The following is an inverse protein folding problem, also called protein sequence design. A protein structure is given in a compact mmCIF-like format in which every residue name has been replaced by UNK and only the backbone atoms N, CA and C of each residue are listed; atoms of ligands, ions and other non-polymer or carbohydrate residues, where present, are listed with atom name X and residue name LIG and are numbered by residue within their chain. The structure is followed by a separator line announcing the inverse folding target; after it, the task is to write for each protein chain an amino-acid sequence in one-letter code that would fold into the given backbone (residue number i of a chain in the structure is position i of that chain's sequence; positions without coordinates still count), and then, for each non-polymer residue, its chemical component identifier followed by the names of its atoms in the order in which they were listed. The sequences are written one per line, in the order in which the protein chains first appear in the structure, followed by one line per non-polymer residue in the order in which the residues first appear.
data_IF_858323987683
#
_entry.id   IF_858323987683
#
_cell.length_a   1.000
_cell.length_b   1.000
_cell.length_c   1.000
_cell.angle_alpha   90.00
_cell.angle_beta   90.00
_cell.angle_gamma   90.00
#
_symmetry.space_group_name_H-M   'P 1'
#
loop_
_entity.id
_entity.type
_entity.pdbx_description
1 polymer ?
#
# COMPACT_ATOMS: atom_id res chain seq x y z
N UNK A 1 -0.27 -18.32 -4.08
CA UNK A 1 -0.17 -17.00 -2.87
C UNK A 1 1.25 -16.50 -2.92
N UNK A 2 2.15 -17.07 -4.28
CA UNK A 2 3.41 -16.52 -4.35
C UNK A 2 3.91 -15.35 -3.92
N UNK A 3 2.87 -14.44 -5.14
CA UNK A 3 2.82 -12.96 -5.08
C UNK A 3 3.03 -12.21 -3.90
N UNK A 4 2.36 -12.52 -3.14
CA UNK A 4 2.00 -12.09 -1.75
C UNK A 4 2.89 -12.63 -0.40
N UNK A 5 3.72 -13.43 -0.95
CA UNK A 5 4.62 -13.50 0.07
C UNK A 5 5.73 -12.71 -0.25
N UNK A 6 5.97 -12.31 -1.36
CA UNK A 6 7.36 -11.86 -1.32
C UNK A 6 6.92 -10.32 -1.54
N UNK A 7 6.03 -9.95 -0.91
CA UNK A 7 5.57 -8.59 -0.13
C UNK A 7 5.44 -8.56 1.16
N UNK A 8 6.49 -8.19 1.90
CA UNK A 8 6.51 -7.78 3.53
C UNK A 8 5.30 -6.99 3.63
N UNK A 9 4.69 -7.03 4.50
CA UNK A 9 3.72 -6.04 5.03
C UNK A 9 4.07 -5.72 6.00
N UNK A 10 4.01 -4.21 6.04
CA UNK A 10 4.75 -3.48 7.57
C UNK A 10 4.31 -3.45 8.52
N UNK A 11 5.58 -4.03 8.99
CA UNK A 11 5.48 -4.59 10.76
C UNK A 11 4.28 -3.38 11.86
N UNK A 12 4.38 -2.03 11.35
CA UNK A 12 3.27 -1.03 12.22
C UNK A 12 2.23 -1.16 11.72
N UNK A 13 1.50 -1.53 10.64
CA UNK A 13 0.17 -1.89 10.45
C UNK A 13 -0.40 -3.20 11.80
N UNK A 14 0.61 -4.05 11.66
CA UNK A 14 -0.01 -4.95 12.33
C UNK A 14 0.21 -4.79 14.21
N UNK A 15 0.29 -4.04 14.61
CA UNK A 15 -0.15 -2.98 15.58
C UNK A 15 -0.97 -1.98 16.47
N UNK A 16 -1.51 -1.94 14.63
CA UNK A 16 -2.87 -0.91 15.01
C UNK A 16 -3.77 -1.86 15.44
N UNK A 17 -4.71 -1.44 16.38
CA UNK A 17 -5.80 -2.48 16.98
C UNK A 17 -7.38 -2.10 16.99
N UNK A 18 -7.07 -0.33 16.61
CA UNK A 18 -8.43 0.27 16.40
C UNK A 18 -8.42 1.51 15.01
N UNK A 19 -9.49 1.51 15.01
CA UNK A 19 -9.48 2.51 13.57
C UNK A 19 -8.77 3.83 13.67
N UNK A 20 -8.02 4.44 13.15
CA UNK A 20 -7.12 5.29 13.08
C UNK A 20 -7.71 6.28 11.71
N UNK A 21 -6.57 7.41 11.98
CA UNK A 21 -6.70 8.41 10.95
C UNK A 21 -5.51 8.58 10.33
N UNK A 22 -4.81 8.79 9.18
CA UNK A 22 -3.90 9.02 8.82
C UNK A 22 -3.85 9.60 7.30
N UNK A 23 -2.74 10.43 7.05
CA UNK A 23 -1.92 10.66 5.19
C UNK A 23 -2.07 9.30 4.78
N UNK A 24 -3.01 9.38 3.67
CA UNK A 24 -2.62 7.68 2.48
C UNK A 24 -1.35 7.60 2.44
N UNK A 25 -0.66 9.20 2.04
CA UNK A 25 0.51 8.79 1.85
C UNK A 25 1.61 8.15 2.79
N UNK A 26 1.30 8.30 4.41
CA UNK A 26 2.15 7.30 4.98
C UNK A 26 1.97 5.69 4.77
N UNK A 27 1.06 5.54 4.48
CA UNK A 27 0.74 4.05 3.86
C UNK A 27 2.22 3.74 3.01
N UNK A 28 1.90 4.83 1.91
CA UNK A 28 2.88 4.35 1.10
C UNK A 28 4.03 3.89 1.08
N UNK A 29 4.37 5.13 1.90
CA UNK A 29 6.08 5.08 2.92
C UNK A 29 6.32 3.91 3.56
N UNK A 30 5.40 3.83 4.33
CA UNK A 30 5.25 2.39 5.17
C UNK A 30 5.74 1.06 4.48
N UNK A 31 5.11 0.72 3.17
CA UNK A 31 5.42 -0.50 2.02
C UNK A 31 7.05 0.02 1.22
N UNK A 32 6.85 1.06 1.00
CA UNK A 32 8.20 1.39 0.55
C UNK A 32 9.71 1.03 1.34
N UNK A 33 9.17 1.36 2.54
CA UNK A 33 10.11 0.93 3.77
C UNK A 33 10.55 -0.33 4.18
N UNK A 34 9.38 -1.19 3.78
CA UNK A 34 9.07 -2.63 4.57
C UNK A 34 9.55 -3.63 3.09
N UNK A 35 9.80 -2.87 2.11
CA UNK A 35 9.98 -3.53 0.97
C UNK A 35 10.92 -2.68 -0.14
N UNK A 36 12.24 -2.42 0.19
CA UNK A 36 13.31 -1.80 -0.41
C UNK A 36 13.46 -1.86 -2.00
N UNK A 37 12.96 -3.16 -2.21
CA UNK A 37 13.19 -3.52 -4.03
C UNK A 37 11.80 -3.09 -4.87
N UNK A 38 10.75 -2.65 -3.57
CA UNK A 38 9.83 -1.38 -4.38
C UNK A 38 9.97 -0.08 -4.60
N UNK A 39 9.66 0.15 -6.15
CA UNK A 39 10.10 1.85 -6.15
C UNK A 39 8.90 2.67 -5.88
N UNK A 40 8.41 3.92 -5.93
CA UNK A 40 7.77 4.59 -5.52
C UNK A 40 6.62 4.31 -6.77
N UNK A 41 6.45 4.47 -7.88
CA UNK A 41 5.64 4.04 -8.99
C UNK A 41 5.04 2.86 -8.89
N UNK A 42 6.03 2.03 -8.13
CA UNK A 42 5.67 0.29 -8.45
C UNK A 42 4.20 -0.43 -6.68
N UNK A 43 4.01 1.07 -6.32
CA UNK A 43 3.07 0.84 -5.11
C UNK A 43 1.78 1.85 -5.37
N UNK A 44 0.61 1.19 -5.01
CA UNK A 44 -0.62 2.62 -5.24
C UNK A 44 -1.37 1.90 -3.82
N UNK A 45 -1.83 3.40 -3.74
CA UNK A 45 -2.67 3.09 -2.61
C UNK A 45 -3.93 3.77 -2.89
N UNK A 46 -5.09 2.94 -2.64
CA UNK A 46 -6.59 3.70 -2.73
C UNK A 46 -7.36 3.86 -1.90
N UNK A 47 -8.43 4.86 -2.25
CA UNK A 47 -9.14 5.13 -1.30
C UNK A 47 -11.03 5.10 -1.70
N UNK A 48 -11.62 4.46 -0.65
CA UNK A 48 -12.85 4.77 -1.25
C UNK A 48 -14.05 4.88 0.51
N UNK A 49 -14.99 5.50 0.23
CA UNK A 49 -15.88 6.33 1.03
C UNK A 49 -14.77 7.17 2.07
N UNK A 50 -13.84 7.95 1.97
CA UNK A 50 -13.03 8.25 3.08
C UNK A 50 -12.06 7.11 3.64
N UNK A 51 -12.18 5.83 3.50
CA UNK A 51 -10.98 4.46 4.02
C UNK A 51 -10.39 4.58 3.09
N UNK A 52 -8.91 4.40 3.66
CA UNK A 52 -7.92 2.94 2.76
C UNK A 52 -8.48 2.29 2.59
N UNK A 53 -8.60 1.12 1.36
CA UNK A 53 -9.23 0.52 1.00
C UNK A 53 -8.55 -0.88 0.51
N UNK A 54 -7.22 -0.57 0.09
CA UNK A 54 -6.30 -1.12 -0.77
C UNK A 54 -5.14 -0.52 -0.84
N UNK A 55 -3.81 -1.36 -0.87
CA UNK A 55 -2.48 -1.50 -1.46
C UNK A 55 -2.32 -1.87 -2.76
N UNK A 56 -2.01 -1.48 -3.89
CA UNK A 56 -1.66 -2.40 -4.82
C UNK A 56 -0.38 -2.62 -5.16
N UNK A 57 0.54 -3.71 -5.42
CA UNK A 57 2.07 -3.63 -6.05
C UNK A 57 1.73 -4.27 -7.25
N UNK A 58 2.27 -3.51 -8.01
CA UNK A 58 2.84 -3.95 -9.64
C UNK A 58 3.82 -4.67 -9.44
N UNK A 59 3.83 -5.98 -10.47
CA UNK A 59 4.89 -6.83 -10.69
C UNK A 59 4.76 -7.18 -12.15
N UNK A 60 5.89 -8.01 -12.29
CA UNK A 60 5.91 -8.71 -13.73
C UNK A 60 5.34 -10.24 -13.69
N UNK A 61 5.28 -10.79 -15.18
CA UNK A 61 4.32 -12.09 -14.58
C UNK A 61 5.73 -13.08 -14.06
N UNK A 62 6.84 -12.16 -14.05
CA UNK A 62 8.19 -13.64 -13.41
C UNK A 62 7.95 -12.99 -11.67
N UNK A 63 7.27 -11.77 -11.42
CA UNK A 63 6.93 -11.46 -10.33
C UNK A 63 8.18 -10.96 -9.04
N UNK A 64 9.07 -10.02 -10.28
CA UNK A 64 9.53 -8.68 -10.21
C UNK A 64 8.53 -7.34 -10.05
N UNK A 65 9.24 -6.16 -8.53
CA UNK A 65 8.65 -5.23 -8.87
C UNK A 65 8.72 -4.39 -10.28
N UNK A 66 7.65 -3.81 -10.51
CA UNK A 66 7.30 -3.25 -11.59
C UNK A 66 7.00 -1.89 -11.54
N UNK A 67 7.01 -0.47 -12.17
CA UNK A 67 6.63 0.67 -11.90
C UNK A 67 5.03 0.66 -12.44
N UNK A 68 3.60 0.79 -12.14
CA UNK A 68 2.65 0.54 -12.28
C UNK A 68 2.09 1.09 -13.45
N UNK A 69 1.22 1.09 -14.58
CA UNK A 69 0.31 1.67 -15.73
C UNK A 69 0.23 2.86 -15.13
N UNK A 70 -0.14 4.02 -16.19
CA UNK A 70 -0.60 5.41 -15.69
C UNK A 70 -2.11 5.17 -15.12
N UNK A 71 -2.46 4.16 -15.74
CA UNK A 71 -3.97 4.09 -14.94
C UNK A 71 -4.32 3.61 -13.86
N UNK A 72 -3.48 3.22 -13.24
CA UNK A 72 -2.68 2.28 -12.17
C UNK A 72 -2.70 2.94 -11.22
N UNK A 73 -1.71 4.19 -11.38
CA UNK A 73 -1.13 5.37 -10.40
C UNK A 73 -1.83 6.11 -10.20
N UNK A 74 -2.70 5.48 -9.39
CA UNK A 74 -4.14 6.71 -8.62
C UNK A 74 -3.98 6.51 -7.48
N UNK A 75 -2.47 7.52 -6.65
CA UNK A 75 -3.08 7.27 -5.42
C UNK A 75 -4.33 7.95 -4.33
N UNK A 76 -4.78 7.65 -3.65
CA UNK A 76 -5.27 8.27 -2.51
C UNK A 76 -4.47 9.44 -1.95
N UNK A 77 -5.36 10.49 -2.11
CA UNK A 77 -4.26 12.04 -1.65
C UNK A 77 -5.28 12.74 -0.65
N UNK A 78 -5.99 11.47 -0.26
CA UNK A 78 -6.56 11.93 0.90
C UNK A 78 -5.17 11.98 2.96
N UNK A 79 -5.65 13.09 3.30
CA UNK A 79 -4.65 13.71 4.61
C UNK A 79 -5.15 13.40 5.52
N UNK A 80 -6.40 12.36 5.74
CA UNK A 80 -7.08 12.13 6.80
C UNK A 80 -7.84 10.86 6.97
N UNK A 81 -7.15 10.31 5.81
CA UNK A 81 -7.99 8.71 5.78
C UNK A 81 -8.33 7.96 6.88
N UNK A 82 -9.62 7.67 6.84
CA UNK A 82 -9.59 6.11 7.86
C UNK A 82 -9.09 4.58 7.59
N UNK A 83 -8.32 4.43 8.60
CA UNK A 83 -7.59 3.28 8.09
C UNK A 83 -8.08 2.02 9.35
N UNK A 84 -8.56 0.98 8.84
CA UNK A 84 -8.93 0.15 10.18
C UNK A 84 -7.54 -1.03 9.93
N UNK A 85 -7.98 -1.27 11.57
CA UNK A 85 -7.02 -2.77 11.69
C UNK A 85 -7.47 -4.19 10.47
N UNK A 86 -6.11 -4.09 10.66
CA UNK A 86 -6.10 -5.48 9.40
C UNK A 86 -5.81 -6.57 10.46
N UNK A 87 -7.18 -7.43 10.08
CA UNK A 87 -7.03 -8.90 10.43
C UNK A 87 -6.46 -10.37 10.10
#
# INVERSE_FOLDING_TARGET
RRAYETVERPPVFRKIKDQIRLPASVIEEAFLKANPDLEPDGVTVTCKAGYIQEVRVCMSKDLRPVPCGRDVVKDCSLSDALFDPIK
#
